data_IF_332311679865
#
_entry.id   IF_332311679865
#
_cell.length_a   1.000
_cell.length_b   1.000
_cell.length_c   1.000
_cell.angle_alpha   90.00
_cell.angle_beta   90.00
_cell.angle_gamma   90.00
#
_symmetry.space_group_name_H-M   'P 1'
#
loop_
_entity.id
_entity.type
_entity.pdbx_description
1 polymer ?
#
# COMPACT_ATOMS: atom_id res chain seq x y z
N UNK A 1 6.19 9.69 -25.03
CA UNK A 1 5.85 8.88 -24.12
C UNK A 1 5.21 9.51 -23.29
N UNK A 2 3.78 8.96 -23.53
CA UNK A 2 2.75 9.64 -22.18
C UNK A 2 3.12 8.83 -21.06
N UNK A 3 2.62 9.33 -19.81
CA UNK A 3 2.80 8.91 -18.59
C UNK A 3 1.84 7.68 -17.83
N UNK A 4 0.79 7.61 -19.10
CA UNK A 4 -0.13 6.61 -19.17
C UNK A 4 0.20 5.36 -20.03
N UNK A 5 1.12 5.31 -20.88
CA UNK A 5 1.64 4.28 -21.49
C UNK A 5 2.92 3.62 -20.62
N UNK A 6 3.40 4.52 -19.77
CA UNK A 6 4.22 4.66 -18.95
C UNK A 6 3.88 3.57 -17.55
N UNK A 7 2.62 3.81 -17.28
CA UNK A 7 1.99 3.49 -16.40
C UNK A 7 1.14 1.95 -16.41
N UNK A 8 0.91 1.57 -18.12
CA UNK A 8 0.17 0.91 -18.32
C UNK A 8 1.31 -0.33 -18.61
N UNK A 9 3.14 -0.08 -19.00
CA UNK A 9 3.78 -1.27 -18.90
C UNK A 9 4.09 -1.62 -17.62
N UNK A 10 3.83 -1.05 -16.46
CA UNK A 10 4.02 -1.51 -14.97
C UNK A 10 2.91 -2.38 -14.80
N UNK A 11 1.84 -3.23 -15.36
CA UNK A 11 1.11 -3.89 -14.72
C UNK A 11 0.51 -3.83 -13.84
N UNK A 12 0.83 -2.91 -12.83
CA UNK A 12 0.36 -2.42 -11.95
C UNK A 12 -1.35 -2.84 -11.69
N UNK A 13 -2.36 -3.41 -10.85
CA UNK A 13 -3.68 -4.37 -10.40
C UNK A 13 -4.36 -2.62 -9.85
N UNK A 14 -3.62 -1.60 -9.46
CA UNK A 14 -4.71 -0.53 -8.52
C UNK A 14 -3.08 0.18 -8.10
N UNK A 15 -3.71 1.41 -7.56
CA UNK A 15 -2.75 2.37 -6.69
C UNK A 15 -3.24 2.86 -5.39
N UNK A 16 -2.22 2.85 -4.30
CA UNK A 16 -2.62 3.04 -2.89
C UNK A 16 -2.30 4.94 -2.86
N UNK A 17 -3.23 5.22 -2.41
CA UNK A 17 -2.81 7.05 -2.38
C UNK A 17 -2.74 7.01 -0.41
N UNK A 18 -2.63 8.34 -0.11
CA UNK A 18 -2.36 8.60 1.19
C UNK A 18 -2.81 9.87 1.17
N UNK A 19 -3.89 10.03 2.30
CA UNK A 19 -4.47 11.82 2.05
C UNK A 19 -3.87 12.64 2.73
N UNK A 20 -2.72 12.51 3.57
CA UNK A 20 -1.60 13.40 3.51
C UNK A 20 -0.67 13.64 2.62
N UNK A 21 -0.82 13.68 1.44
CA UNK A 21 0.55 13.24 0.63
C UNK A 21 -0.14 13.81 -0.86
N UNK A 22 -1.56 13.71 -0.52
CA UNK A 22 -2.07 14.09 -2.28
C UNK A 22 -3.80 13.95 -1.96
N UNK A 23 -4.16 15.02 -2.69
CA UNK A 23 -5.75 15.21 -2.79
C UNK A 23 -6.00 13.37 -3.63
N UNK A 24 -6.98 12.77 -2.28
CA UNK A 24 -7.38 11.53 -3.19
C UNK A 24 -8.57 11.39 -4.23
N UNK A 25 -9.20 12.37 -4.07
CA UNK A 25 -10.16 12.76 -5.49
C UNK A 25 -9.26 12.62 -6.60
N UNK A 26 -7.95 12.77 -7.19
CA UNK A 26 -6.77 12.74 -7.78
C UNK A 26 -6.92 11.06 -8.64
N UNK A 27 -7.66 10.05 -7.46
CA UNK A 27 -7.65 8.53 -8.10
C UNK A 27 -8.52 8.27 -10.01
N UNK A 28 -9.41 9.13 -9.75
CA UNK A 28 -10.39 9.56 -10.90
C UNK A 28 -9.84 9.43 -11.91
N UNK A 29 -8.72 10.55 -12.14
CA UNK A 29 -7.80 10.73 -13.17
C UNK A 29 -6.44 9.62 -13.40
N UNK A 30 -6.67 8.87 -12.67
CA UNK A 30 -5.21 7.59 -12.63
C UNK A 30 -5.92 6.42 -13.52
N UNK A 31 -5.26 5.67 -14.22
CA UNK A 31 -5.35 4.61 -15.14
C UNK A 31 -6.23 3.39 -14.07
N UNK A 32 -6.82 3.05 -12.80
CA UNK A 32 -7.17 2.15 -12.29
C UNK A 32 -7.89 2.13 -11.86
N UNK A 33 -9.24 0.54 -11.94
CA UNK A 33 -10.38 0.77 -11.47
C UNK A 33 -10.53 0.44 -10.07
N UNK A 34 -9.20 0.56 -9.25
CA UNK A 34 -9.40 0.30 -8.11
C UNK A 34 -8.41 0.97 -7.23
N UNK A 35 -8.65 1.85 -6.58
CA UNK A 35 -7.59 2.50 -4.85
C UNK A 35 -7.57 2.10 -3.43
N UNK A 36 -6.84 1.99 -3.08
CA UNK A 36 -6.30 1.50 -1.37
C UNK A 36 -6.41 3.07 -0.71
N UNK A 37 -7.31 4.22 -0.09
CA UNK A 37 -6.72 4.94 0.73
C UNK A 37 -6.50 4.16 1.96
N UNK A 38 -5.18 4.99 1.74
CA UNK A 38 -4.35 4.55 3.13
C UNK A 38 -4.08 5.75 3.89
N UNK A 39 -4.58 5.59 5.09
CA UNK A 39 -4.66 7.06 6.24
C UNK A 39 -3.78 6.84 7.10
N UNK A 40 -2.80 7.53 7.71
CA UNK A 40 -2.12 7.75 9.47
C UNK A 40 -2.88 8.52 10.20
N UNK A 41 -3.25 8.55 11.10
CA UNK A 41 -3.92 8.85 12.16
C UNK A 41 -5.42 9.30 12.07
N UNK A 42 -6.32 10.13 13.21
CA UNK A 42 -7.99 9.86 13.10
C UNK A 42 -8.18 11.16 12.03
N UNK A 43 -7.31 12.31 11.93
CA UNK A 43 -7.50 13.17 11.52
C UNK A 43 -7.29 13.40 9.82
N UNK A 44 -6.83 12.49 9.21
CA UNK A 44 -6.63 12.08 8.21
C UNK A 44 -7.11 11.10 7.18
N UNK A 45 -8.67 11.08 7.96
CA UNK A 45 -9.47 10.28 7.19
C UNK A 45 -10.40 10.89 6.30
N UNK A 46 -10.95 10.85 4.80
CA UNK A 46 -11.52 11.65 3.88
C UNK A 46 -12.98 11.67 4.65
N UNK A 47 -13.45 12.81 4.68
CA UNK A 47 -14.78 13.11 4.68
C UNK A 47 -15.62 11.83 3.11
N UNK A 48 -17.32 12.27 4.31
CA UNK A 48 -18.02 11.29 3.65
C UNK A 48 -18.52 11.00 2.65
N UNK A 49 -18.23 12.94 2.00
CA UNK A 49 -18.58 13.20 0.51
C UNK A 49 -17.74 12.65 -0.37
N UNK A 50 -16.44 13.15 -0.26
CA UNK A 50 -15.49 12.80 -0.88
C UNK A 50 -15.18 10.71 -0.86
N UNK A 51 -15.30 10.62 -0.09
CA UNK A 51 -15.17 8.56 -0.01
C UNK A 51 -16.72 8.06 -0.98
N UNK A 52 -17.51 8.89 -0.83
CA UNK A 52 -19.07 8.63 -1.39
C UNK A 52 -18.93 9.02 -3.18
N UNK A 53 -18.59 10.28 -3.37
CA UNK A 53 -17.62 10.37 -4.83
C UNK A 53 -17.03 9.84 -5.27
N UNK A 54 -15.87 9.12 -4.49
CA UNK A 54 -15.09 8.68 -5.11
C UNK A 54 -15.15 6.92 -5.19
N UNK A 55 -16.33 6.49 -4.62
CA UNK A 55 -16.78 5.22 -4.91
C UNK A 55 -17.83 5.34 -5.81
N UNK A 56 -18.90 6.15 -6.71
CA UNK A 56 -19.65 6.56 -7.48
C UNK A 56 -18.91 6.15 -9.28
N UNK A 57 -17.21 5.98 -8.73
CA UNK A 57 -16.54 6.14 -10.33
C UNK A 57 -15.34 4.95 -10.41
N UNK A 58 -14.78 4.71 -9.13
CA UNK A 58 -13.96 4.02 -8.82
C UNK A 58 -14.06 2.99 -7.60
N UNK A 59 -13.71 1.68 -7.72
CA UNK A 59 -13.59 1.25 -6.39
C UNK A 59 -12.77 1.27 -5.33
N UNK A 60 -13.52 1.60 -4.41
CA UNK A 60 -11.98 2.00 -3.22
C UNK A 60 -12.65 1.30 -1.95
N UNK A 61 -11.42 1.15 -1.12
CA UNK A 61 -11.22 0.44 -0.19
C UNK A 61 -10.75 1.19 1.30
N UNK A 62 -11.11 1.54 1.92
CA UNK A 62 -10.18 2.47 3.16
C UNK A 62 -9.85 1.44 3.90
N UNK A 63 -8.51 2.01 4.30
CA UNK A 63 -8.13 1.45 5.73
C UNK A 63 -8.85 1.69 6.74
N UNK A 64 -8.99 0.59 7.80
CA UNK A 64 -9.44 0.20 8.90
C UNK A 64 -9.00 -0.01 10.12
N UNK A 65 -8.73 1.13 10.99
CA UNK A 65 -8.05 0.02 12.36
C UNK A 65 -9.11 -0.46 13.47
N UNK A 66 -8.92 -1.60 13.35
CA UNK A 66 -9.99 -2.40 14.00
C UNK A 66 -9.85 -2.02 15.49
N UNK A 67 -8.59 -1.61 16.13
CA UNK A 67 -8.52 -1.49 17.43
C UNK A 67 -8.29 0.10 17.56
N UNK A 68 -8.67 0.86 17.16
CA UNK A 68 -9.14 2.58 17.23
C UNK A 68 -10.72 2.15 17.25
N UNK A 69 -10.69 3.86 18.20
CA UNK A 69 -12.16 3.76 19.14
C UNK A 69 -13.03 4.37 17.63
N UNK A 70 -13.88 4.47 17.75
CA UNK A 70 -14.70 4.69 16.39
C UNK A 70 -14.77 3.63 15.57
N UNK A 71 -13.96 2.52 15.14
CA UNK A 71 -14.05 1.10 14.26
C UNK A 71 -13.54 -0.11 14.89
N UNK A 72 -13.49 0.37 16.37
CA UNK A 72 -13.59 -1.30 17.20
C UNK A 72 -15.17 -2.03 17.32
N UNK A 73 -15.29 -3.11 16.58
CA UNK A 73 -16.62 -3.69 16.13
C UNK A 73 -16.48 -4.63 17.61
N UNK A 74 -15.60 -4.32 18.55
CA UNK A 74 -15.74 -5.18 19.91
C UNK A 74 -16.36 -3.84 21.25
N UNK A 75 -16.46 -2.59 20.40
CA UNK A 75 -16.16 -1.34 21.53
C UNK A 75 -17.45 0.00 20.49
N UNK A 76 -16.35 0.80 20.75
CA UNK A 76 -16.76 2.15 19.76
C UNK A 76 -16.89 2.01 18.25
N UNK A 77 -17.84 1.64 17.69
CA UNK A 77 -18.30 1.44 16.43
C UNK A 77 -18.50 2.71 15.53
N UNK A 78 -18.35 4.19 16.33
CA UNK A 78 -19.58 5.41 16.19
C UNK A 78 -18.88 5.43 14.43
N UNK A 79 -17.44 6.02 13.92
CA UNK A 79 -17.46 6.42 12.84
C UNK A 79 -17.46 5.48 11.63
N UNK A 80 -17.55 3.82 11.97
CA UNK A 80 -17.93 2.78 11.14
C UNK A 80 -19.29 3.22 9.91
N UNK A 81 -20.61 3.80 10.44
CA UNK A 81 -21.42 4.36 10.13
C UNK A 81 -21.39 5.98 9.05
N UNK A 82 -20.13 6.43 9.34
CA UNK A 82 -19.77 7.59 8.31
C UNK A 82 -19.03 7.61 7.36
N UNK A 83 -18.82 5.72 6.95
CA UNK A 83 -18.32 4.95 5.92
C UNK A 83 -19.24 4.93 4.65
N UNK A 84 -19.25 5.59 3.45
CA UNK A 84 -20.40 4.90 2.68
C UNK A 84 -20.22 3.46 2.46
N UNK A 85 -21.91 3.03 2.16
CA UNK A 85 -21.70 1.51 1.90
C UNK A 85 -20.90 0.94 0.43
N UNK A 86 -20.67 2.15 -0.31
CA UNK A 86 -20.00 1.59 -1.56
C UNK A 86 -18.57 1.67 -1.29
N UNK A 87 -18.02 2.08 -0.67
CA UNK A 87 -16.47 1.66 0.01
C UNK A 87 -16.15 0.46 0.97
N UNK A 88 -15.85 0.02 0.40
CA UNK A 88 -14.98 -1.49 0.89
C UNK A 88 -14.20 -0.91 1.75
N UNK A 89 -13.49 -2.21 2.81
CA UNK A 89 -12.46 -1.84 4.03
C UNK A 89 -11.03 -2.97 3.70
N UNK A 90 -10.33 -2.48 4.33
CA UNK A 90 -9.12 -3.05 4.49
C UNK A 90 -9.12 -3.24 6.36
N UNK A 91 -8.97 -4.31 6.46
CA UNK A 91 -9.05 -3.79 8.11
C UNK A 91 -7.59 -4.46 8.33
N UNK A 92 -7.31 -3.52 9.23
CA UNK A 92 -5.91 -3.53 9.86
C UNK A 92 -5.87 -3.49 11.41
N UNK A 93 -5.09 -3.59 12.15
CA UNK A 93 -4.69 -4.23 13.53
C UNK A 93 -4.63 -2.51 14.03
N UNK A 94 -4.29 -1.64 13.22
CA UNK A 94 -3.89 -0.25 13.44
C UNK A 94 -2.48 0.13 13.46
N UNK A 95 -1.71 0.88 13.22
CA UNK A 95 0.01 1.18 13.50
C UNK A 95 -0.18 2.01 15.14
N UNK A 96 0.82 1.13 15.86
CA UNK A 96 1.12 1.93 17.36
C UNK A 96 1.42 3.19 17.64
N UNK A 97 1.52 4.17 15.87
CA UNK A 97 2.06 5.55 16.77
C UNK A 97 0.86 6.46 16.95
N UNK A 98 -0.31 5.72 16.19
CA UNK A 98 -1.85 6.64 15.72
C UNK A 98 -2.47 6.21 16.61
N UNK A 99 -2.38 4.92 17.49
CA UNK A 99 -3.14 4.47 18.20
C UNK A 99 -2.71 4.94 19.97
N UNK A 100 -3.89 4.81 20.71
CA UNK A 100 -3.84 5.28 22.43
C UNK A 100 -2.76 4.25 22.80
N UNK A 101 -2.61 4.39 23.96
CA UNK A 101 -2.26 2.97 25.16
C UNK A 101 -3.41 2.49 25.08
N UNK A 102 -4.69 2.35 25.55
CA UNK A 102 -5.68 1.90 25.67
C UNK A 102 -6.02 0.73 24.56
N UNK A 103 -6.07 1.40 23.27
CA UNK A 103 -6.31 1.22 21.88
C UNK A 103 -5.00 -0.17 21.43
N UNK A 104 -3.96 0.58 21.37
CA UNK A 104 -2.88 -0.67 21.39
C UNK A 104 -3.09 -1.85 22.55
N UNK A 105 -3.64 -2.07 23.44
CA UNK A 105 -3.77 -2.76 24.74
C UNK A 105 -4.40 -3.43 24.12
N UNK A 106 -5.87 -3.52 22.67
CA UNK A 106 -6.82 -4.27 22.70
C UNK A 106 -6.04 -5.48 21.97
N UNK A 107 -6.85 -6.75 22.10
CA UNK A 107 -6.71 -8.05 21.57
C UNK A 107 -7.34 -7.99 20.06
N UNK A 108 -5.96 -8.22 18.71
CA UNK A 108 -6.70 -7.71 17.94
C UNK A 108 -7.34 -9.00 16.90
N UNK A 109 -7.11 -10.25 17.26
CA UNK A 109 -7.59 -11.50 16.71
C UNK A 109 -9.36 -11.77 16.77
N UNK A 110 -9.90 -11.22 18.11
CA UNK A 110 -11.45 -10.75 18.38
C UNK A 110 -11.84 -9.92 17.24
N UNK A 111 -11.10 -8.99 16.86
CA UNK A 111 -11.62 -7.73 16.41
C UNK A 111 -11.60 -8.22 14.45
N UNK A 112 -10.48 -8.33 14.39
CA UNK A 112 -10.48 -9.16 13.23
C UNK A 112 -11.83 -10.06 12.76
N UNK A 113 -11.89 -10.72 13.47
CA UNK A 113 -13.51 -11.72 13.00
C UNK A 113 -14.36 -10.78 12.82
N UNK A 114 -14.64 -10.53 14.35
CA UNK A 114 -16.34 -9.47 14.02
C UNK A 114 -16.45 -9.00 12.63
N UNK A 115 -15.16 -7.57 12.43
CA UNK A 115 -14.75 -7.23 11.40
C UNK A 115 -15.10 -7.63 9.99
N UNK A 116 -14.70 -8.77 9.97
CA UNK A 116 -14.90 -9.80 9.02
C UNK A 116 -16.29 -10.21 9.04
N UNK A 117 -16.85 -10.95 9.79
CA UNK A 117 -17.58 -11.53 10.10
C UNK A 117 -19.19 -10.06 9.51
N UNK A 118 -18.82 -9.00 9.89
CA UNK A 118 -19.74 -7.88 9.44
C UNK A 118 -19.75 -7.37 8.10
N UNK A 119 -18.34 -7.67 7.27
CA UNK A 119 -17.52 -7.56 5.72
C UNK A 119 -17.65 -8.33 5.35
N UNK A 120 -17.89 -9.02 4.44
CA UNK A 120 -17.59 -10.38 3.27
C UNK A 120 -16.37 -10.04 2.61
N UNK A 121 -16.49 -8.76 1.95
CA UNK A 121 -15.44 -8.32 0.74
C UNK A 121 -14.28 -7.81 1.65
N UNK A 122 -14.05 -7.27 2.87
CA UNK A 122 -12.93 -6.96 3.27
C UNK A 122 -11.43 -7.17 3.15
N UNK A 123 -10.48 -6.93 2.93
CA UNK A 123 -9.41 -7.06 2.82
C UNK A 123 -8.65 -7.20 4.07
N UNK A 124 -7.67 -8.15 4.49
CA UNK A 124 -7.18 -8.05 5.73
C UNK A 124 -5.68 -7.89 5.85
N UNK A 125 -5.04 -6.43 6.22
CA UNK A 125 -3.85 -5.91 6.21
C UNK A 125 -2.94 -7.07 7.16
N UNK A 126 -1.75 -7.67 6.98
CA UNK A 126 -0.95 -8.70 7.72
C UNK A 126 -0.12 -8.04 8.67
N UNK A 127 0.22 -7.09 8.36
CA UNK A 127 1.61 -6.52 9.02
C UNK A 127 1.91 -6.42 10.42
N UNK A 128 2.32 -7.51 10.78
CA UNK A 128 2.51 -7.66 12.58
C UNK A 128 1.79 -8.96 12.98
N UNK A 129 0.93 -9.47 12.30
CA UNK A 129 -0.36 -10.06 13.05
C UNK A 129 -0.69 -11.79 11.55
N UNK A 130 0.47 -11.49 11.15
CA UNK A 130 -0.03 -12.62 10.03
C UNK A 130 -0.75 -13.92 10.34
N UNK A 131 -0.16 -14.39 11.33
CA UNK A 131 -0.92 -16.10 11.39
C UNK A 131 -2.48 -15.61 11.62
N UNK A 132 -3.17 -14.55 12.19
CA UNK A 132 -4.15 -14.15 12.69
C UNK A 132 -5.03 -13.69 11.84
N UNK A 133 -4.23 -13.12 10.57
CA UNK A 133 -4.87 -12.58 9.45
C UNK A 133 -5.28 -13.97 8.33
N UNK A 134 -4.59 -14.69 8.34
CA UNK A 134 -4.80 -16.08 7.93
C UNK A 134 -6.07 -16.83 8.52
N UNK A 135 -5.73 -16.79 9.70
CA UNK A 135 -6.93 -17.19 10.51
C UNK A 135 -8.35 -16.45 10.11
N UNK A 136 -8.68 -15.27 9.84
CA UNK A 136 -9.97 -14.65 9.88
C UNK A 136 -10.22 -14.97 8.58
N UNK A 137 -9.03 -15.08 7.47
CA UNK A 137 -9.50 -15.27 5.94
C UNK A 137 -9.81 -14.27 4.86
N UNK A 138 -10.17 -14.43 3.81
CA UNK A 138 -10.53 -13.20 2.96
C UNK A 138 -8.85 -12.87 2.04
N UNK A 139 -9.08 -11.65 1.37
CA UNK A 139 -7.58 -11.23 0.37
C UNK A 139 -6.71 -10.77 1.76
N UNK A 140 -5.66 -11.72 1.70
CA UNK A 140 -4.54 -11.39 2.77
C UNK A 140 -3.64 -9.83 1.49
N UNK A 141 -3.51 -8.76 2.64
CA UNK A 141 -3.00 -8.13 1.94
C UNK A 141 -1.49 -7.70 3.12
N UNK A 142 -0.78 -7.85 1.89
CA UNK A 142 0.51 -7.98 2.44
C UNK A 142 1.10 -6.35 1.86
N UNK A 143 2.60 -6.64 2.56
CA UNK A 143 3.71 -5.47 2.25
C UNK A 143 4.36 -5.96 1.20
N UNK A 144 4.69 -5.60 0.44
CA UNK A 144 6.08 -6.06 -0.35
C UNK A 144 7.61 -6.72 0.46
N UNK A 145 8.27 -7.42 0.00
CA UNK A 145 9.05 -7.44 1.01
C UNK A 145 10.14 -8.66 0.10
N UNK A 146 11.53 -8.66 0.48
CA UNK A 146 12.47 -9.67 0.04
C UNK A 146 12.08 -11.26 0.25
N UNK A 147 10.84 -11.50 0.87
CA UNK A 147 10.62 -12.85 1.08
C UNK A 147 9.15 -13.05 0.67
N UNK A 148 8.37 -12.18 0.03
CA UNK A 148 7.25 -12.21 -1.00
C UNK A 148 6.52 -13.24 -1.44
N UNK A 149 7.70 -13.70 -2.35
CA UNK A 149 7.62 -14.57 -3.24
C UNK A 149 7.81 -15.99 -2.87
N UNK A 150 8.87 -16.26 -1.60
CA UNK A 150 8.35 -17.29 -1.01
C UNK A 150 7.34 -17.33 -0.14
N UNK A 151 6.78 -16.65 0.55
CA UNK A 151 5.68 -16.54 1.42
C UNK A 151 4.76 -17.40 0.87
N UNK A 152 4.71 -16.72 -0.67
CA UNK A 152 3.10 -16.53 -1.21
C UNK A 152 2.95 -18.01 -1.76
N UNK A 153 4.29 -18.66 -2.25
CA UNK A 153 4.60 -19.65 -3.00
C UNK A 153 4.13 -21.20 -1.66
N UNK A 154 4.66 -20.74 -0.77
CA UNK A 154 4.26 -21.81 0.07
C UNK A 154 3.07 -21.68 1.22
N UNK A 155 2.78 -20.11 0.45
CA UNK A 155 1.17 -20.48 0.83
C UNK A 155 -0.23 -21.09 0.10
N UNK A 156 0.56 -20.77 -0.83
CA UNK A 156 0.05 -22.04 -2.20
C UNK A 156 0.33 -23.04 -2.17
N UNK A 157 0.92 -23.68 -1.83
CA UNK A 157 1.80 -25.39 -1.70
C UNK A 157 0.89 -25.61 -0.59
N UNK A 158 1.14 -25.03 0.71
CA UNK A 158 0.34 -25.25 2.21
C UNK A 158 -1.30 -25.20 1.47
N UNK A 159 -2.06 -24.89 0.41
CA UNK A 159 -2.90 -25.10 -0.39
C UNK A 159 -4.35 -24.03 0.26
N UNK A 160 -3.49 -22.77 0.41
CA UNK A 160 -4.22 -21.37 0.68
C UNK A 160 -4.97 -21.08 -1.15
N UNK A 161 -6.12 -21.08 -1.01
CA UNK A 161 -6.96 -20.75 -1.90
C UNK A 161 -7.58 -19.32 -2.02
N UNK A 162 -7.41 -18.68 -1.40
CA UNK A 162 -7.57 -16.70 -1.18
C UNK A 162 -7.14 -15.94 -1.66
N UNK A 163 -7.38 -15.07 -1.85
CA UNK A 163 -6.62 -13.92 -2.60
C UNK A 163 -5.53 -13.18 -2.03
N UNK A 164 -4.43 -12.97 -2.45
CA UNK A 164 -3.05 -12.23 -2.18
C UNK A 164 -2.98 -10.51 -3.02
N UNK A 165 -3.34 -9.75 -2.30
CA UNK A 165 -3.16 -8.68 -2.36
C UNK A 165 -1.54 -8.03 -1.81
N UNK A 166 -1.16 -6.96 -2.76
CA UNK A 166 0.41 -6.72 -2.12
C UNK A 166 0.29 -4.99 -2.07
N UNK A 167 0.67 -4.46 -1.16
CA UNK A 167 0.71 -2.91 -1.35
C UNK A 167 2.35 -2.65 -1.44
N UNK A 168 2.80 -2.10 -2.59
CA UNK A 168 4.10 -2.39 -3.16
C UNK A 168 4.65 -0.25 -3.14
N UNK A 169 5.16 0.29 -2.43
CA UNK A 169 6.14 1.54 -3.02
C UNK A 169 6.77 1.40 -4.25
N UNK A 170 6.50 2.11 -4.99
CA UNK A 170 6.54 2.67 -6.64
C UNK A 170 7.34 3.88 -6.95
N UNK A 171 8.82 3.30 -7.64
CA UNK A 171 9.32 4.37 -8.41
C UNK A 171 9.54 4.32 -9.62
N UNK A 172 9.18 4.69 -10.77
CA UNK A 172 9.24 4.83 -11.93
C UNK A 172 10.89 5.66 -12.60
N UNK A 173 11.65 5.47 -11.84
CA UNK A 173 13.38 5.37 -12.22
C UNK A 173 14.27 4.49 -12.01
N UNK A 174 15.03 4.75 -13.07
CA UNK A 174 16.46 4.12 -12.97
C UNK A 174 17.63 4.48 -12.32
N UNK A 175 17.29 5.95 -11.73
CA UNK A 175 18.54 6.82 -11.41
C UNK A 175 18.29 6.07 -10.05
N UNK A 176 19.46 5.94 -9.75
CA UNK A 176 19.76 5.42 -7.94
C UNK A 176 19.62 6.61 -7.16
N UNK A 177 19.77 7.98 -7.08
CA UNK A 177 19.68 8.74 -6.30
C UNK A 177 18.45 8.88 -5.93
N UNK A 178 16.99 9.40 -6.91
CA UNK A 178 16.09 9.46 -7.15
C UNK A 178 15.43 8.17 -6.24
N UNK A 179 15.92 6.83 -6.47
CA UNK A 179 15.31 5.89 -5.77
C UNK A 179 15.51 5.99 -4.04
N UNK A 180 16.91 6.36 -3.82
CA UNK A 180 16.97 6.22 -2.48
C UNK A 180 16.75 7.58 -1.86
N UNK A 181 16.29 8.97 -2.32
CA UNK A 181 15.70 9.83 -1.83
C UNK A 181 14.02 9.16 -1.95
N UNK A 182 13.59 8.42 -2.67
CA UNK A 182 11.79 8.33 -2.49
C UNK A 182 11.80 7.35 -1.19
N UNK A 183 12.56 6.14 -1.43
CA UNK A 183 12.46 5.12 -0.81
C UNK A 183 13.47 4.39 0.28
N UNK A 184 14.47 4.85 0.30
CA UNK A 184 15.76 4.46 0.95
C UNK A 184 14.97 4.58 2.61
N UNK A 185 14.61 5.99 2.92
CA UNK A 185 13.90 6.12 4.27
C UNK A 185 12.98 5.02 4.98
N UNK A 186 12.23 4.67 3.77
CA UNK A 186 11.34 3.24 3.92
C UNK A 186 11.81 2.17 3.75
N UNK A 187 12.89 1.59 3.52
CA UNK A 187 13.53 0.86 3.32
C UNK A 187 14.53 0.08 4.60
N UNK A 188 15.15 1.56 4.86
CA UNK A 188 16.26 1.40 6.20
C UNK A 188 15.15 1.09 7.61
N UNK A 189 13.81 1.72 7.86
CA UNK A 189 12.62 1.06 9.31
C UNK A 189 12.31 -0.54 8.63
N UNK A 190 13.08 -0.97 7.84
CA UNK A 190 12.67 -2.60 8.00
C UNK A 190 13.53 -3.39 8.15
N UNK A 191 13.72 -4.34 9.53
CA UNK A 191 14.10 -4.59 10.59
C UNK A 191 15.82 -5.42 10.48
N UNK A 192 15.72 -6.27 9.12
CA UNK A 192 16.70 -6.76 8.59
C UNK A 192 17.54 -5.50 8.00
N UNK A 193 17.10 -4.77 7.41
CA UNK A 193 18.05 -3.47 6.71
C UNK A 193 18.68 -2.50 8.36
N UNK A 194 17.59 -2.29 8.86
CA UNK A 194 17.91 -1.25 10.26
C UNK A 194 19.30 -2.01 11.35
N UNK A 195 18.88 -3.46 11.23
CA UNK A 195 20.33 -4.16 11.78
C UNK A 195 21.39 -3.84 11.41
N UNK A 196 21.18 -3.57 9.94
CA UNK A 196 22.58 -3.66 9.08
C UNK A 196 23.34 -2.28 8.50
N UNK A 197 22.77 -1.30 9.28
CA UNK A 197 22.67 0.06 8.98
C UNK A 197 23.32 0.59 10.42
N UNK A 198 24.42 1.37 10.21
CA UNK A 198 25.14 2.33 11.43
C UNK A 198 23.37 3.33 12.13
N UNK A 199 24.02 3.51 13.59
CA UNK A 199 22.82 4.26 14.22
C UNK A 199 22.72 5.91 13.54
N UNK A 200 21.68 5.92 13.46
CA UNK A 200 21.39 7.22 12.40
C UNK A 200 21.64 7.55 11.66
N UNK A 201 21.44 6.14 10.50
CA UNK A 201 21.54 6.46 8.89
C UNK A 201 21.28 7.67 7.62
N UNK A 202 22.11 8.09 7.48
CA UNK A 202 21.91 8.90 5.81
C UNK A 202 21.18 7.74 4.92
N UNK A 203 19.80 8.06 4.92
CA UNK A 203 19.27 7.33 4.31
C UNK A 203 18.46 7.54 2.48
N UNK A 204 18.88 8.81 1.95
CA UNK A 204 18.73 9.33 0.78
C UNK A 204 20.24 9.41 0.38
N UNK A 205 19.78 9.91 -1.13
CA UNK A 205 21.26 10.16 -1.87
C UNK A 205 21.84 10.66 -2.05
N UNK A 206 22.54 11.22 -0.67
CA UNK A 206 23.85 11.41 0.26
C UNK A 206 24.13 10.33 1.11
N UNK A 207 23.46 9.45 1.03
CA UNK A 207 24.49 7.81 1.82
C UNK A 207 25.36 7.45 1.06
N UNK A 208 26.43 7.34 1.35
CA UNK A 208 27.67 6.44 1.06
C UNK A 208 28.08 5.26 1.54
N UNK A 209 29.36 4.86 0.73
CA UNK A 209 29.90 3.63 1.17
C UNK A 209 29.00 2.36 1.54
N UNK A 210 28.90 2.21 2.56
CA UNK A 210 28.56 0.79 3.10
C UNK A 210 26.61 0.81 3.18
N UNK A 211 26.79 2.26 3.63
CA UNK A 211 25.03 2.06 4.32
C UNK A 211 24.46 2.46 2.82
N UNK A 212 25.20 3.06 1.89
CA UNK A 212 25.07 3.52 0.10
C UNK A 212 24.22 1.75 -0.56
N UNK A 213 25.57 0.59 -0.15
CA UNK A 213 25.26 -0.44 -0.67
C UNK A 213 24.21 -1.08 -0.33
N UNK A 214 23.78 -1.22 1.02
CA UNK A 214 22.59 -1.48 1.81
C UNK A 214 21.39 -1.38 1.24
N UNK A 215 21.40 -0.09 1.17
CA UNK A 215 20.11 0.95 0.69
C UNK A 215 19.65 0.32 -0.53
N UNK A 216 20.88 0.26 -1.42
CA UNK A 216 20.60 0.31 -3.21
C UNK A 216 20.15 -1.20 -2.90
N UNK A 217 20.55 -2.38 -2.55
CA UNK A 217 19.90 -3.52 -2.17
C UNK A 217 18.19 -3.57 -1.52
N UNK A 218 18.26 -3.04 -1.17
CA UNK A 218 17.20 -3.11 -0.10
C UNK A 218 15.85 -2.39 -0.08
N UNK A 219 15.88 -1.10 -1.20
CA UNK A 219 14.98 -0.70 -2.11
C UNK A 219 14.47 -1.34 -3.09
N UNK A 220 15.48 -2.35 -3.48
CA UNK A 220 14.77 -3.31 -4.36
C UNK A 220 14.00 -4.28 -3.81
N UNK A 221 14.27 -4.66 -2.68
CA UNK A 221 13.64 -6.15 -1.52
C UNK A 221 12.04 -5.63 -1.09
N UNK A 222 12.04 -4.03 -1.19
CA UNK A 222 10.85 -3.48 -0.69
C UNK A 222 9.63 -2.61 -1.14
N UNK A 223 10.40 -2.30 -2.61
CA UNK A 223 10.00 -1.32 -3.22
C UNK A 223 10.02 -1.80 -4.82
N UNK A 224 8.78 -1.39 -6.14
CA UNK A 224 8.98 -1.71 -7.13
C UNK A 224 9.48 -0.33 -8.09
N UNK A 225 11.28 -0.38 -7.96
CA UNK A 225 11.94 0.55 -8.13
C UNK A 225 12.54 -0.19 -10.09
N UNK A 226 12.48 1.10 -10.97
CA UNK A 226 13.00 1.02 -12.26
C UNK A 226 12.57 1.87 -13.35
N UNK A 227 12.80 1.26 -14.46
CA UNK A 227 12.16 2.05 -15.29
C UNK A 227 10.45 1.17 -15.65
N UNK A 228 9.26 1.69 -16.31
CA UNK A 228 7.92 1.36 -16.35
C UNK A 228 8.18 -0.31 -16.64
N UNK A 229 8.94 -0.64 -17.84
CA UNK A 229 9.34 -1.88 -18.04
C UNK A 229 10.17 -2.87 -17.10
N UNK A 230 10.81 -2.77 -16.62
CA UNK A 230 11.55 -3.41 -14.94
C UNK A 230 10.39 -3.30 -14.18
N UNK A 231 9.64 -2.10 -13.78
CA UNK A 231 8.75 -2.59 -12.88
C UNK A 231 7.09 -3.35 -13.37
N UNK A 232 7.10 -3.84 -14.65
CA UNK A 232 6.25 -4.51 -15.37
C UNK A 232 6.50 -5.67 -15.50
N UNK A 233 8.32 -6.16 -15.74
CA UNK A 233 8.70 -7.70 -15.45
C UNK A 233 8.53 -8.04 -13.77
N UNK A 234 9.02 -7.30 -12.87
CA UNK A 234 8.49 -7.86 -11.49
C UNK A 234 6.73 -7.95 -11.08
N UNK A 235 6.33 -7.23 -11.87
CA UNK A 235 4.82 -7.30 -11.20
C UNK A 235 4.15 -8.65 -11.95
N UNK A 236 4.90 -9.47 -13.45
CA UNK A 236 4.35 -10.38 -13.52
C UNK A 236 4.83 -11.42 -12.82
N UNK A 237 6.38 -11.64 -12.81
CA UNK A 237 6.84 -12.76 -11.75
C UNK A 237 6.12 -12.50 -10.36
N UNK A 238 5.49 -11.82 -10.05
CA UNK A 238 4.40 -11.53 -8.90
C UNK A 238 3.19 -11.95 -8.81
N UNK A 239 2.71 -11.85 -10.22
CA UNK A 239 1.81 -12.77 -10.08
C UNK A 239 1.59 -14.41 -10.66
N UNK A 240 3.00 -14.37 -11.74
CA UNK A 240 3.34 -16.08 -11.64
C UNK A 240 3.11 -16.82 -10.42
N UNK A 241 3.42 -15.69 -9.23
CA UNK A 241 3.96 -16.70 -7.99
C UNK A 241 2.53 -17.01 -7.39
N UNK A 242 1.51 -16.45 -7.69
CA UNK A 242 0.69 -16.39 -6.99
C UNK A 242 0.22 -15.45 -6.35
N UNK A 243 0.54 -13.56 -6.34
CA UNK A 243 -0.17 -12.49 -6.15
C UNK A 243 -1.40 -12.36 -7.36
N UNK A 244 -2.35 -11.77 -6.85
CA UNK A 244 -3.62 -11.85 -7.50
C UNK A 244 -3.93 -10.25 -8.02
N UNK A 245 -3.53 -9.13 -6.94
CA UNK A 245 -3.97 -7.74 -7.03
C UNK A 245 -2.22 -7.40 -6.89
N UNK A 246 -1.30 -6.01 -7.01
CA UNK A 246 -0.50 -5.45 -7.02
C UNK A 246 -0.68 -3.83 -6.88
N UNK A 247 -0.86 -3.34 -5.40
CA UNK A 247 -1.38 -2.19 -5.27
C UNK A 247 -0.26 -0.90 -5.50
N UNK A 248 -0.04 -0.54 -6.09
CA UNK A 248 1.23 0.47 -6.07
C UNK A 248 0.80 1.77 -5.51
N UNK A 249 2.31 1.85 -4.65
CA UNK A 249 2.24 3.49 -3.99
C UNK A 249 3.31 4.31 -4.44
N UNK A 250 2.77 5.37 -5.43
CA UNK A 250 3.52 6.11 -6.06
C UNK A 250 4.39 7.15 -4.87
N UNK A 251 5.80 6.74 -4.72
CA UNK A 251 6.79 6.62 -3.42
C UNK A 251 7.39 8.31 -3.89
N UNK A 252 7.18 8.71 -5.18
CA UNK A 252 7.72 10.16 -5.42
C UNK A 252 6.84 11.07 -5.16
N UNK A 253 5.19 10.79 -5.06
CA UNK A 253 3.89 11.56 -5.49
C UNK A 253 3.49 11.47 -6.46
N UNK A 254 1.77 11.40 -6.25
CA UNK A 254 1.09 11.25 -7.36
C UNK A 254 1.29 11.28 -8.76
N UNK A 255 1.96 12.62 -8.77
CA UNK A 255 2.47 13.66 -10.19
C UNK A 255 3.08 12.52 -10.97
N UNK A 256 3.82 11.11 -10.40
CA UNK A 256 5.18 10.43 -11.04
C UNK A 256 3.82 9.66 -12.19
N UNK A 257 2.53 9.23 -11.33
CA UNK A 257 1.25 8.41 -12.05
C UNK A 257 -0.08 9.25 -12.49
N UNK A 258 0.21 10.64 -12.62
CA UNK A 258 -0.59 11.71 -13.11
C UNK A 258 -0.07 12.10 -14.44
N UNK A 259 -0.97 11.73 -15.65
CA UNK A 259 -0.98 12.13 -16.98
C UNK A 259 -0.54 13.91 -17.07
N UNK A 260 0.61 14.17 -17.90
CA UNK A 260 0.64 15.62 -18.30
C UNK A 260 -0.03 15.78 -20.00
N UNK A 261 -1.25 15.95 -19.91
CA UNK A 261 -1.90 16.29 -20.97
C UNK A 261 -1.50 17.93 -21.57
N UNK A 262 -1.19 18.11 -20.47
CA UNK A 262 -0.55 19.70 -21.72
C UNK A 262 0.43 19.75 -22.18
N UNK A 263 0.95 19.09 -23.21
CA UNK A 263 2.02 19.04 -24.03
C UNK A 263 1.47 19.16 -25.28
N UNK A 264 -0.17 18.56 -25.81
CA UNK A 264 -0.39 18.22 -27.38
C UNK A 264 -1.10 19.28 -27.51
N UNK A 265 -1.41 20.87 -26.81
CA UNK A 265 -2.31 21.38 -27.53
C UNK A 265 -1.11 23.05 -28.56
N UNK A 266 0.02 22.83 -28.42
CA UNK A 266 0.92 24.21 -28.35
C UNK A 266 1.80 23.40 -29.68
N UNK A 267 1.41 22.46 -30.19
CA UNK A 267 2.10 23.11 -32.36
C UNK A 267 1.07 22.58 -33.07
N UNK A 268 0.00 23.32 -33.26
CA UNK A 268 -0.87 23.47 -34.52
C UNK A 268 -1.00 25.29 -34.12
N UNK A 269 -0.39 26.61 -34.09
CA UNK A 269 -0.52 26.91 -35.05
C UNK A 269 0.75 27.58 -35.99
#
# INVERSE_FOLDING_TARGET
>A
MTSRDALARTGLDAVALKPTECDVRRAADLPFDLVAIDYEGRDAVPDRETLAGLADEIDVKLTTPVRADGYDPLGDESLLAEIPTSVDRVLVAGHPAYLSETERSRAVSPRLGEARAADGGAWVGTEGIERVALAVGGTQYELLSRSTERDVRALRAAGFDGDVALYAPTVLTDDEDGVLDAVGGYAARRRPVASALPEDPVTDSRAEGRTREVLSKAVRDYALVGTPETVGERVERLHETGVDTVVGYPARGIEEFLVDEAVSLASDD
#
